data_IF_664533328076
#
_entry.id   IF_664533328076
#
_cell.length_a   1.000
_cell.length_b   1.000
_cell.length_c   1.000
_cell.angle_alpha   90.00
_cell.angle_beta   90.00
_cell.angle_gamma   90.00
#
_symmetry.space_group_name_H-M   'P 1'
#
loop_
_entity.id
_entity.type
_entity.pdbx_description
1 polymer ?
#
# COMPACT_ATOMS: atom_id res chain seq x y z
N UNK A 1 -34.50 15.63 8.65
CA UNK A 1 -33.93 14.33 7.05
C UNK A 1 -32.57 15.61 7.00
N UNK A 2 -31.43 14.16 7.57
CA UNK A 2 -30.06 15.15 6.88
C UNK A 2 -29.48 14.67 5.64
N UNK A 3 -29.31 14.35 4.65
CA UNK A 3 -29.02 14.31 3.90
C UNK A 3 -27.16 14.86 3.88
N UNK A 4 -26.82 13.40 4.04
CA UNK A 4 -25.23 13.39 3.96
C UNK A 4 -25.32 13.75 2.76
N UNK A 5 -24.33 14.53 2.35
CA UNK A 5 -23.73 15.22 0.62
C UNK A 5 -22.97 13.99 0.49
N UNK A 6 -22.80 12.94 -0.48
CA UNK A 6 -22.14 12.04 -0.89
C UNK A 6 -20.90 12.57 -1.60
N UNK A 7 -19.77 12.82 -0.79
CA UNK A 7 -18.59 13.20 -1.53
C UNK A 7 -18.15 12.33 -3.00
N UNK A 8 -18.27 12.71 -3.73
CA UNK A 8 -17.97 12.27 -5.35
C UNK A 8 -16.69 11.84 -5.26
N UNK A 9 -15.81 12.23 -4.81
CA UNK A 9 -14.22 11.37 -4.81
C UNK A 9 -14.16 10.42 -3.49
N UNK A 10 -14.94 9.78 -3.00
CA UNK A 10 -15.33 8.74 -1.83
C UNK A 10 -14.37 7.35 -2.18
N UNK A 11 -15.44 7.27 -3.26
CA UNK A 11 -15.09 5.72 -3.69
C UNK A 11 -13.63 5.28 -4.07
N UNK A 12 -13.10 5.68 -5.05
CA UNK A 12 -11.77 5.85 -5.20
C UNK A 12 -10.94 5.42 -4.23
N UNK A 13 -10.77 6.41 -3.28
CA UNK A 13 -9.76 7.08 -2.18
C UNK A 13 -10.21 6.14 -1.15
N UNK A 14 -11.39 5.67 -0.82
CA UNK A 14 -11.79 4.81 0.33
C UNK A 14 -11.16 3.36 -0.14
N UNK A 15 -11.44 3.05 -1.39
CA UNK A 15 -10.89 1.61 -2.32
C UNK A 15 -9.25 1.34 -1.91
N UNK A 16 -8.19 2.32 -2.05
CA UNK A 16 -7.06 2.82 -2.35
C UNK A 16 -6.19 1.99 -0.98
N UNK A 17 -7.12 3.19 -0.39
CA UNK A 17 -6.99 3.26 1.17
C UNK A 17 -6.95 1.64 1.88
N UNK A 18 -7.78 1.23 1.69
CA UNK A 18 -8.38 -0.29 1.98
C UNK A 18 -7.34 -1.12 1.10
N UNK A 19 -6.95 -1.39 -0.09
CA UNK A 19 -5.92 -1.97 -0.50
C UNK A 19 -4.51 -1.80 -0.09
N UNK A 20 -3.74 -0.73 0.86
CA UNK A 20 -2.54 -0.01 1.10
C UNK A 20 -3.06 -1.06 2.53
N UNK A 21 -3.70 -0.61 3.33
CA UNK A 21 -3.80 -1.39 4.49
C UNK A 21 -4.31 -2.88 4.72
N UNK A 22 -4.58 -3.24 3.46
CA UNK A 22 -4.59 -4.66 3.53
C UNK A 22 -2.97 -5.27 3.19
N UNK A 23 -2.38 -4.66 3.26
CA UNK A 23 -1.36 -4.91 2.17
C UNK A 23 0.20 -4.59 3.02
N UNK A 24 0.09 -3.89 4.14
CA UNK A 24 1.13 -3.04 4.80
C UNK A 24 2.02 -3.97 5.62
N UNK A 25 1.55 -5.15 5.88
CA UNK A 25 2.22 -6.42 6.68
C UNK A 25 2.90 -6.74 5.99
N UNK A 26 2.68 -7.25 4.48
CA UNK A 26 3.36 -7.90 3.44
C UNK A 26 5.16 -7.22 3.16
N UNK A 27 4.73 -5.60 3.48
CA UNK A 27 5.90 -4.69 3.07
C UNK A 27 7.08 -4.73 4.20
N UNK A 28 6.27 -5.18 5.39
CA UNK A 28 7.53 -5.37 6.79
C UNK A 28 7.53 -6.92 6.73
N UNK A 29 7.12 -8.07 6.17
CA UNK A 29 7.62 -9.14 6.09
C UNK A 29 9.19 -9.32 5.34
N UNK A 30 8.70 -8.49 3.67
CA UNK A 30 9.44 -9.13 2.53
C UNK A 30 10.76 -7.64 3.08
N UNK A 31 10.80 -6.59 3.97
CA UNK A 31 11.86 -6.18 3.84
C UNK A 31 12.86 -6.44 5.24
N UNK A 32 11.94 -7.38 5.92
CA UNK A 32 13.08 -8.27 6.99
C UNK A 32 13.48 -9.40 6.03
N UNK A 33 13.07 -9.98 5.20
CA UNK A 33 13.82 -10.81 4.22
C UNK A 33 14.45 -10.45 3.59
N UNK A 34 14.67 -9.52 2.92
CA UNK A 34 15.83 -8.30 2.02
C UNK A 34 16.76 -7.87 2.89
N UNK A 35 16.25 -7.61 4.04
CA UNK A 35 17.63 -7.01 5.11
C UNK A 35 18.62 -8.13 5.43
N UNK A 36 17.89 -9.52 5.53
CA UNK A 36 19.15 -10.59 6.07
C UNK A 36 19.40 -11.12 4.71
N UNK A 37 19.94 -10.15 3.68
CA UNK A 37 20.49 -10.65 2.28
C UNK A 37 21.54 -9.23 1.70
N UNK A 38 21.12 -8.13 2.23
CA UNK A 38 21.11 -6.68 2.07
C UNK A 38 22.89 -6.58 2.86
N UNK A 39 23.64 -5.29 2.56
CA UNK A 39 24.34 -4.67 3.48
C UNK A 39 24.25 -4.75 4.60
N UNK A 40 25.23 -4.54 5.54
CA UNK A 40 24.68 -3.62 7.42
C UNK A 40 23.96 -2.58 7.10
N UNK A 41 25.06 -1.87 6.47
CA UNK A 41 24.33 -0.17 6.16
C UNK A 41 22.80 0.25 5.89
N UNK A 42 22.36 -1.09 5.46
CA UNK A 42 20.98 -0.93 5.17
C UNK A 42 20.14 -0.76 6.01
N UNK A 43 19.36 0.31 6.75
CA UNK A 43 18.10 0.29 7.97
C UNK A 43 17.12 -0.16 7.54
N UNK A 44 16.34 -0.97 8.32
CA UNK A 44 15.59 -1.67 8.06
C UNK A 44 13.91 -1.10 7.91
N UNK A 45 14.01 0.43 8.60
CA UNK A 45 12.79 1.14 8.81
C UNK A 45 13.04 2.33 7.06
N UNK A 46 13.60 2.02 6.92
CA UNK A 46 14.35 2.67 5.31
C UNK A 46 14.00 1.71 4.48
N UNK A 47 13.80 0.68 4.48
CA UNK A 47 14.02 -0.60 3.44
C UNK A 47 11.84 -0.53 3.92
N UNK A 48 11.78 -0.20 4.61
CA UNK A 48 10.08 -0.15 4.94
C UNK A 48 9.58 0.60 4.40
N UNK A 49 10.21 2.13 4.57
CA UNK A 49 9.64 3.08 3.98
C UNK A 49 9.63 3.11 2.30
N UNK A 50 10.58 2.59 1.79
CA UNK A 50 11.04 2.03 0.23
C UNK A 50 9.47 1.86 0.30
N UNK A 51 9.36 -0.02 0.57
CA UNK A 51 8.89 -0.63 0.25
C UNK A 51 7.17 0.20 0.50
N UNK A 52 6.97 0.89 1.62
CA UNK A 52 5.49 1.51 1.52
C UNK A 52 5.41 2.47 0.41
N UNK A 53 6.51 3.13 -0.72
CA UNK A 53 6.27 3.54 -0.79
C UNK A 53 5.75 3.07 -2.63
N UNK A 54 6.11 1.78 -2.41
CA UNK A 54 5.81 1.05 -3.96
C UNK A 54 4.55 0.24 -3.65
N UNK A 55 4.66 -0.01 -2.15
CA UNK A 55 2.76 -0.42 -2.08
C UNK A 55 1.54 1.04 -2.13
N UNK A 56 2.24 2.04 -2.34
CA UNK A 56 1.37 2.94 -2.63
C UNK A 56 1.31 3.30 -3.81
N UNK A 57 2.36 3.33 -4.69
CA UNK A 57 1.95 3.14 -5.73
C UNK A 57 1.59 2.21 -6.72
N UNK A 58 1.94 1.02 -6.26
CA UNK A 58 1.17 -0.29 -6.84
C UNK A 58 -0.79 0.06 -6.85
N UNK A 59 -1.14 0.24 -5.63
CA UNK A 59 -2.41 0.48 -5.35
C UNK A 59 -2.89 1.72 -6.32
N UNK A 60 -2.20 2.81 -6.66
CA UNK A 60 -2.94 3.91 -7.57
C UNK A 60 -2.97 3.21 -8.96
N UNK A 61 -1.97 2.61 -9.09
CA UNK A 61 -1.78 1.44 -10.87
C UNK A 61 -2.98 0.27 -10.64
N UNK A 62 -3.55 0.02 -9.23
CA UNK A 62 -3.82 -1.80 -9.29
C UNK A 62 -5.77 -1.59 -9.81
N UNK A 63 -5.35 -1.98 -11.27
CA UNK A 63 -6.51 -2.39 -11.31
C UNK A 63 -7.87 -3.56 -11.60
N UNK A 64 -8.54 -3.62 -11.07
CA UNK A 64 -9.22 -4.81 -10.21
C UNK A 64 -9.61 -5.71 -11.64
N UNK A 65 -9.44 -5.45 -12.53
CA UNK A 65 -9.81 -6.23 -14.20
C UNK A 65 -10.22 -7.77 -13.71
N UNK A 66 -11.30 -8.18 -12.81
CA UNK A 66 -11.44 -9.94 -13.30
C UNK A 66 -11.80 -10.01 -14.98
N UNK A 67 -11.11 -10.31 -15.65
CA UNK A 67 -11.87 -10.66 -16.92
C UNK A 67 -12.01 -12.00 -17.01
N UNK A 68 -13.03 -12.36 -17.18
CA UNK A 68 -14.22 -13.60 -17.46
C UNK A 68 -14.11 -13.50 -19.47
#
# INVERSE_FOLDING_TARGET
>A
MNNVIQNPYKDDTQSRESLITNHMDLVKRVALHLKARLSPFMDLNELIQVGMIGLIEAAKSFESHKRY
#
